data_IF_700685421672
#
_entry.id   IF_700685421672
#
_cell.length_a   1.000
_cell.length_b   1.000
_cell.length_c   1.000
_cell.angle_alpha   90.00
_cell.angle_beta   90.00
_cell.angle_gamma   90.00
#
_symmetry.space_group_name_H-M   'P 1'
#
loop_
_entity.id
_entity.type
_entity.pdbx_description
1 polymer ?
#
# COMPACT_ATOMS: atom_id res chain seq x y z
N UNK A 1 34.52 -7.89 22.61
CA UNK A 1 32.69 -7.65 22.67
C UNK A 1 32.65 -6.05 24.10
N UNK A 2 32.58 -5.07 22.85
CA UNK A 2 32.15 -4.01 23.34
C UNK A 2 30.94 -3.81 23.23
N UNK A 3 30.70 -3.52 24.99
CA UNK A 3 29.25 -2.95 25.76
C UNK A 3 29.08 -1.07 25.01
N UNK A 4 28.26 -0.81 24.37
CA UNK A 4 28.19 0.06 24.10
C UNK A 4 27.24 0.74 25.28
N UNK A 5 27.34 1.70 26.32
CA UNK A 5 26.68 1.72 27.55
C UNK A 5 25.65 3.19 26.86
N UNK A 6 24.29 3.14 27.13
CA UNK A 6 23.30 3.80 26.64
C UNK A 6 22.60 4.44 28.06
N UNK A 7 23.19 5.31 28.26
CA UNK A 7 22.87 6.26 29.30
C UNK A 7 21.55 6.60 29.82
N UNK A 8 20.91 6.63 30.47
CA UNK A 8 19.73 6.87 30.90
C UNK A 8 19.09 8.06 30.74
N UNK A 9 17.85 7.96 29.98
CA UNK A 9 17.50 9.62 29.13
C UNK A 9 16.34 9.84 30.78
N UNK A 10 16.93 11.36 31.18
CA UNK A 10 16.29 11.98 32.02
C UNK A 10 14.73 12.02 31.34
N UNK A 11 13.76 12.11 31.98
CA UNK A 11 12.24 12.29 32.23
C UNK A 11 12.34 13.63 32.54
N UNK A 12 12.40 14.67 31.81
CA UNK A 12 12.09 16.08 32.53
C UNK A 12 10.48 16.26 32.40
N UNK A 13 9.85 16.12 33.62
CA UNK A 13 8.48 16.69 33.85
C UNK A 13 8.64 17.84 33.82
N UNK A 14 7.88 18.93 32.47
CA UNK A 14 7.80 20.27 32.83
C UNK A 14 6.50 20.69 32.57
N UNK A 15 6.00 20.69 33.72
CA UNK A 15 4.29 21.49 33.54
C UNK A 15 4.19 22.70 33.74
N UNK A 16 4.19 23.39 32.27
CA UNK A 16 4.17 24.64 32.23
C UNK A 16 2.63 24.98 31.32
N UNK A 17 2.17 25.08 32.17
CA UNK A 17 0.23 25.80 31.27
C UNK A 17 0.40 27.12 31.35
N UNK A 18 0.75 27.45 30.18
CA UNK A 18 0.88 28.70 29.75
C UNK A 18 0.16 29.05 28.74
N UNK A 19 -1.41 29.41 28.59
CA UNK A 19 -2.58 30.31 28.29
C UNK A 19 -2.10 31.63 27.79
N UNK A 20 -1.85 31.45 26.35
CA UNK A 20 -1.37 32.88 25.69
C UNK A 20 -1.97 33.05 24.09
N UNK A 21 -2.80 33.77 24.81
CA UNK A 21 -3.63 34.37 23.50
C UNK A 21 -2.99 35.09 22.72
N UNK A 22 -2.30 35.17 21.42
CA UNK A 22 -2.45 35.61 20.32
C UNK A 22 -1.61 35.00 19.36
N UNK A 23 -1.46 34.68 18.08
CA UNK A 23 -1.41 34.19 17.54
C UNK A 23 0.28 34.04 16.61
N UNK A 24 0.87 33.65 17.85
CA UNK A 24 2.61 33.79 17.42
C UNK A 24 2.87 32.35 16.31
N UNK A 25 2.15 31.42 16.23
CA UNK A 25 2.74 30.19 15.71
C UNK A 25 2.22 29.77 14.26
N UNK A 26 2.83 29.23 14.25
CA UNK A 26 2.76 28.33 12.85
C UNK A 26 1.54 27.46 12.18
N UNK A 27 0.53 28.33 11.04
CA UNK A 27 -0.90 27.17 10.92
C UNK A 27 -0.83 26.18 11.26
N UNK A 28 -1.31 25.14 11.43
CA UNK A 28 -1.24 23.41 11.14
C UNK A 28 -1.79 22.96 9.84
N UNK A 29 -0.65 22.45 8.91
CA UNK A 29 -0.75 22.27 7.69
C UNK A 29 -0.93 20.80 7.65
N UNK A 30 -2.69 20.76 7.32
CA UNK A 30 -3.34 19.59 7.05
C UNK A 30 -3.67 19.32 5.92
N UNK A 31 -2.90 18.29 5.03
CA UNK A 31 -3.31 17.45 3.79
C UNK A 31 -4.93 16.92 3.85
N UNK A 32 -5.71 16.83 2.58
CA UNK A 32 -6.81 16.64 2.44
C UNK A 32 -7.60 15.66 3.58
N UNK A 33 -6.41 14.46 3.16
CA UNK A 33 -6.48 13.00 3.74
C UNK A 33 -6.32 12.81 5.12
N UNK A 34 -5.73 13.51 5.41
CA UNK A 34 -5.58 14.01 7.15
C UNK A 34 -6.94 14.20 7.33
N UNK A 35 -6.86 15.49 7.13
CA UNK A 35 -8.56 16.06 7.56
C UNK A 35 -9.56 15.29 7.62
N UNK A 36 -9.45 14.23 6.38
CA UNK A 36 -10.27 13.25 6.11
C UNK A 36 -10.66 12.37 7.24
N UNK A 37 -9.50 11.73 7.57
CA UNK A 37 -8.78 10.80 8.55
C UNK A 37 -9.21 11.10 9.94
N UNK A 38 -8.71 12.40 10.61
CA UNK A 38 -9.31 12.79 11.38
C UNK A 38 -10.62 13.04 11.95
N UNK A 39 -11.21 13.52 10.69
CA UNK A 39 -13.01 13.92 11.19
C UNK A 39 -13.45 12.07 11.46
N UNK A 40 -12.94 10.79 10.80
CA UNK A 40 -12.88 9.95 10.50
C UNK A 40 -12.91 9.03 12.11
N UNK A 41 -12.21 9.61 12.54
CA UNK A 41 -11.30 9.26 13.98
C UNK A 41 -12.29 10.41 15.13
N UNK A 42 -13.22 11.06 15.04
CA UNK A 42 -14.05 12.22 15.78
C UNK A 42 -12.78 13.12 16.36
N UNK A 43 -11.71 13.41 15.52
CA UNK A 43 -10.30 13.76 16.82
C UNK A 43 -10.51 15.17 15.89
N UNK A 44 -10.29 16.46 16.25
CA UNK A 44 -10.77 17.91 16.27
C UNK A 44 -9.00 18.51 16.43
N UNK A 45 -8.61 18.68 15.93
CA UNK A 45 -7.05 19.75 16.15
C UNK A 45 -7.08 21.24 15.85
N UNK A 46 -6.54 21.72 16.55
CA UNK A 46 -6.56 23.54 16.50
C UNK A 46 -5.92 23.44 15.02
N UNK A 47 -6.22 24.78 14.58
CA UNK A 47 -6.23 25.15 13.35
C UNK A 47 -4.43 25.66 13.36
N UNK A 48 -3.98 25.91 14.85
CA UNK A 48 -2.36 26.62 14.99
C UNK A 48 -1.78 25.78 15.96
N UNK A 49 -0.38 25.89 16.41
CA UNK A 49 0.61 25.44 17.29
C UNK A 49 0.25 26.45 18.51
N UNK A 50 0.73 26.07 19.24
CA UNK A 50 0.90 24.49 19.84
C UNK A 50 0.08 23.40 20.09
N UNK A 51 0.21 22.32 19.34
CA UNK A 51 -0.95 21.23 19.86
C UNK A 51 -0.85 20.44 21.29
N UNK A 52 -1.54 20.26 21.93
CA UNK A 52 -1.34 19.54 23.15
C UNK A 52 -0.47 18.20 22.94
N UNK A 53 -0.01 17.76 23.95
CA UNK A 53 1.09 16.54 23.72
C UNK A 53 -0.16 15.57 23.16
N UNK A 54 -1.37 15.11 23.45
CA UNK A 54 -2.52 14.18 22.95
C UNK A 54 -2.71 14.55 21.75
N UNK A 55 -2.95 15.84 20.99
CA UNK A 55 -3.23 15.97 19.89
C UNK A 55 -2.18 16.09 18.88
N UNK A 56 -0.77 16.17 19.36
CA UNK A 56 0.50 15.84 18.84
C UNK A 56 0.68 14.27 18.64
N UNK A 57 0.46 13.46 19.47
CA UNK A 57 0.34 12.00 19.84
C UNK A 57 -0.80 11.08 18.77
N UNK A 58 -2.17 11.81 18.52
CA UNK A 58 -3.03 11.70 16.85
C UNK A 58 -2.56 11.88 16.03
N UNK A 59 -2.08 12.91 15.63
CA UNK A 59 -1.90 13.31 14.90
C UNK A 59 -0.74 12.73 14.03
N UNK A 60 -0.12 12.16 14.59
CA UNK A 60 1.23 11.70 14.57
C UNK A 60 0.67 9.85 14.16
N UNK A 61 -0.12 9.58 14.95
CA UNK A 61 -0.82 8.02 15.02
C UNK A 61 -1.29 8.53 13.30
N UNK A 62 -2.43 9.17 12.82
CA UNK A 62 -2.90 9.73 11.72
C UNK A 62 -1.96 9.67 10.56
N UNK A 63 -1.02 10.27 10.68
CA UNK A 63 0.20 10.55 9.41
C UNK A 63 0.95 9.51 9.24
N UNK A 64 1.22 8.34 10.15
CA UNK A 64 1.52 6.52 10.24
C UNK A 64 0.81 5.91 9.73
N UNK A 65 -0.69 5.99 9.85
CA UNK A 65 -1.64 5.17 9.23
C UNK A 65 -1.68 5.57 7.53
N UNK A 66 -1.70 6.54 7.23
CA UNK A 66 -1.45 6.97 5.98
C UNK A 66 -0.14 6.22 5.13
N UNK A 67 0.66 6.75 5.77
CA UNK A 67 2.43 5.83 5.45
C UNK A 67 2.35 4.21 5.46
N UNK A 68 1.44 3.74 6.19
CA UNK A 68 1.43 2.46 6.77
C UNK A 68 0.36 1.69 5.46
N UNK A 69 -0.92 2.50 4.84
CA UNK A 69 -1.47 2.56 3.79
C UNK A 69 -0.78 2.41 2.41
N UNK A 70 0.22 3.27 2.00
CA UNK A 70 0.78 3.58 0.89
C UNK A 70 1.62 2.38 1.00
N UNK A 71 2.86 1.71 1.94
CA UNK A 71 3.50 1.18 1.92
C UNK A 71 3.25 -0.18 1.73
N UNK A 72 2.09 -0.31 2.42
CA UNK A 72 1.28 -1.80 2.18
C UNK A 72 0.55 -1.92 0.85
N UNK A 73 0.34 -1.39 -0.29
CA UNK A 73 0.41 -1.06 -1.81
C UNK A 73 1.03 -1.68 -2.62
N UNK A 74 2.26 -1.47 -2.55
CA UNK A 74 3.44 -1.93 -3.71
C UNK A 74 3.54 -3.75 -3.21
N UNK A 75 3.73 -3.94 -2.27
CA UNK A 75 3.44 -6.10 -2.22
C UNK A 75 2.28 -6.22 -2.59
N UNK A 76 0.61 -5.38 -2.29
CA UNK A 76 -0.23 -6.04 -2.94
C UNK A 76 -0.16 -5.72 -4.79
N UNK A 77 0.12 -4.80 -4.82
CA UNK A 77 0.32 -4.43 -6.50
C UNK A 77 1.19 -5.73 -7.29
N UNK A 78 2.49 -5.78 -6.61
CA UNK A 78 3.50 -6.92 -7.34
C UNK A 78 2.50 -7.84 -7.36
N UNK A 79 1.95 -8.45 -6.39
CA UNK A 79 1.45 -9.94 -6.13
C UNK A 79 0.58 -10.17 -7.25
N UNK A 80 -0.11 -8.93 -7.26
CA UNK A 80 -1.46 -9.13 -8.42
C UNK A 80 -0.73 -8.76 -9.86
N UNK A 81 0.41 -8.27 -9.99
CA UNK A 81 1.19 -8.42 -11.53
C UNK A 81 1.83 -9.88 -11.92
N UNK A 82 2.24 -10.42 -10.67
CA UNK A 82 2.41 -11.36 -10.82
C UNK A 82 1.64 -12.97 -11.20
N UNK A 83 0.63 -12.63 -10.69
CA UNK A 83 -0.62 -13.67 -10.89
C UNK A 83 -0.88 -13.19 -12.26
N UNK A 84 -1.66 -12.26 -12.38
CA UNK A 84 -2.29 -11.57 -13.47
C UNK A 84 -1.32 -12.42 -14.89
N UNK A 85 0.02 -11.55 -14.82
CA UNK A 85 0.60 -12.64 -16.02
C UNK A 85 0.78 -13.81 -15.76
N UNK A 86 0.60 -15.03 -14.63
CA UNK A 86 0.59 -16.28 -15.08
C UNK A 86 -0.46 -16.91 -15.51
N UNK A 87 -1.61 -16.05 -15.09
CA UNK A 87 -2.92 -16.56 -15.93
C UNK A 87 -2.77 -16.00 -17.18
N UNK A 88 -2.11 -14.96 -17.93
CA UNK A 88 -2.25 -14.30 -19.18
C UNK A 88 -0.97 -15.44 -19.88
N UNK A 89 -0.04 -16.29 -19.25
CA UNK A 89 0.70 -17.25 -19.72
C UNK A 89 -0.08 -18.25 -19.86
N UNK A 90 -0.65 -19.30 -18.48
CA UNK A 90 -1.67 -20.40 -19.27
C UNK A 90 -2.70 -20.10 -19.93
N UNK A 91 -3.11 -19.35 -19.88
CA UNK A 91 -4.26 -18.77 -21.20
C UNK A 91 -3.45 -18.73 -23.09
N UNK A 92 -2.29 -18.01 -22.91
CA UNK A 92 -1.54 -18.12 -24.07
C UNK A 92 -1.32 -19.60 -24.16
N UNK A 93 -0.79 -20.66 -23.45
CA UNK A 93 -0.35 -21.63 -24.09
C UNK A 93 -1.48 -23.11 -24.10
N UNK A 94 -2.45 -22.58 -23.54
CA UNK A 94 -3.79 -23.15 -23.27
C UNK A 94 -4.38 -23.02 -25.35
N UNK A 95 -4.29 -21.47 -25.36
CA UNK A 95 -4.58 -21.38 -27.14
C UNK A 95 -4.02 -21.91 -27.82
N UNK A 96 -2.45 -21.85 -27.87
CA UNK A 96 -1.70 -22.12 -28.72
C UNK A 96 -1.82 -24.01 -28.61
N UNK A 97 -2.12 -24.70 -27.30
CA UNK A 97 -2.08 -26.05 -27.45
C UNK A 97 -3.48 -26.27 -28.38
N UNK A 98 -4.64 -25.63 -27.97
CA UNK A 98 -6.04 -26.19 -28.74
C UNK A 98 -5.49 -26.23 -30.43
N UNK A 99 -4.64 -25.13 -30.80
CA UNK A 99 -4.42 -24.40 -32.26
C UNK A 99 -3.85 -25.52 -32.45
N UNK A 100 -2.68 -26.14 -32.05
CA UNK A 100 -1.68 -27.20 -32.64
C UNK A 100 -2.44 -28.44 -32.73
N UNK A 101 -3.41 -28.86 -31.67
CA UNK A 101 -4.09 -29.86 -31.40
C UNK A 101 -4.82 -30.00 -32.51
N UNK A 102 -6.02 -28.87 -32.95
CA UNK A 102 -6.54 -29.26 -34.01
C UNK A 102 -6.06 -28.91 -35.37
N UNK A 103 -4.76 -28.22 -35.65
CA UNK A 103 -4.30 -28.42 -36.63
C UNK A 103 -3.63 -29.77 -37.35
N UNK A 104 -3.76 -30.74 -36.27
CA UNK A 104 -3.12 -32.13 -35.80
C UNK A 104 -4.32 -32.97 -36.20
N UNK A 105 -5.02 -32.66 -35.70
CA UNK A 105 -6.05 -33.52 -35.88
C UNK A 105 -6.81 -33.36 -37.28
N UNK A 106 -6.96 -32.34 -38.23
CA UNK A 106 -7.37 -31.91 -39.32
C UNK A 106 -6.04 -32.68 -40.06
N UNK A 107 -5.27 -32.53 -39.85
CA UNK A 107 -4.09 -33.46 -40.79
C UNK A 107 -4.39 -34.49 -41.10
N UNK A 108 -4.85 -35.47 -39.86
CA UNK A 108 -4.60 -36.50 -39.63
C UNK A 108 -5.85 -37.45 -40.28
N UNK A 109 -6.99 -36.66 -40.78
CA UNK A 109 -8.60 -37.14 -41.50
C UNK A 109 -8.07 -37.29 -42.82
N UNK A 110 -6.78 -35.96 -42.93
CA UNK A 110 -6.45 -35.95 -44.54
C UNK A 110 -5.59 -37.07 -45.33
N UNK A 111 -5.02 -37.26 -44.19
CA UNK A 111 -3.77 -38.30 -44.83
C UNK A 111 -4.39 -39.86 -45.00
N UNK A 112 -5.45 -40.11 -44.63
CA UNK A 112 -6.31 -41.41 -44.32
C UNK A 112 -7.47 -41.66 -45.48
N UNK A 113 -7.80 -40.11 -45.87
CA UNK A 113 -9.12 -40.50 -47.21
C UNK A 113 -7.90 -40.29 -48.65
N UNK A 114 -6.67 -39.94 -48.67
CA UNK A 114 -5.80 -40.79 -50.04
C UNK A 114 -5.06 -41.58 -49.77
N UNK A 115 -5.35 -42.74 -49.40
CA UNK A 115 -4.64 -43.94 -49.58
C UNK A 115 -5.41 -45.37 -49.59
N UNK A 116 -6.19 -44.86 -50.52
CA UNK A 116 -7.16 -45.78 -50.59
C UNK A 116 -6.57 -45.97 -52.56
N UNK A 117 -6.26 -47.46 -52.68
CA UNK A 117 -6.20 -47.86 -54.35
C UNK A 117 -7.19 -48.30 -54.87
N UNK A 118 -7.44 -47.71 -56.02
CA UNK A 118 -7.89 -47.53 -56.80
C UNK A 118 -8.81 -49.02 -57.11
#
# INVERSE_FOLDING_TARGET
MTYTQISPVEDDDDDNNVVSSTNQYPPLTLTPEEKRLLAKEGIQLPTHHPLTKNEERELKRIRRKIRNKISAQDPRKRKKEYVDGLEEKVKRGSEENKKSVTENYGTSMVKQNNNCPR
#
